data_IF_623792818967
#
_entry.id   IF_623792818967
#
_cell.length_a   1.000
_cell.length_b   1.000
_cell.length_c   1.000
_cell.angle_alpha   90.00
_cell.angle_beta   90.00
_cell.angle_gamma   90.00
#
_symmetry.space_group_name_H-M   'P 1'
#
loop_
_entity.id
_entity.type
_entity.pdbx_description
1 polymer ?
#
# COMPACT_ATOMS: atom_id res chain seq x y z
N UNK A 1 10.51 -69.43 3.98
CA UNK A 1 10.86 -68.28 4.84
C UNK A 1 11.67 -67.09 4.22
N UNK A 2 12.61 -67.52 3.29
CA UNK A 2 13.15 -66.44 2.72
C UNK A 2 12.08 -64.84 1.65
N UNK A 3 11.22 -65.86 1.09
CA UNK A 3 10.34 -64.83 0.16
C UNK A 3 9.09 -63.97 1.51
N UNK A 4 9.05 -64.85 2.25
CA UNK A 4 8.11 -63.76 2.93
C UNK A 4 8.94 -62.49 3.69
N UNK A 5 10.29 -62.58 4.23
CA UNK A 5 11.10 -61.93 4.64
C UNK A 5 11.47 -60.71 3.07
N UNK A 6 11.86 -60.69 2.15
CA UNK A 6 12.27 -60.26 1.11
C UNK A 6 10.50 -59.32 1.02
N UNK A 7 8.85 -59.90 0.99
CA UNK A 7 8.07 -59.48 1.11
C UNK A 7 7.56 -57.98 1.95
N UNK A 8 8.14 -58.75 3.23
CA UNK A 8 7.86 -57.70 4.18
C UNK A 8 9.09 -56.39 3.99
N UNK A 9 10.07 -56.35 3.40
CA UNK A 9 10.83 -55.44 2.88
C UNK A 9 11.18 -54.59 2.14
N UNK A 10 10.04 -55.27 1.16
CA UNK A 10 9.57 -54.12 -0.41
C UNK A 10 8.27 -53.44 0.39
N UNK A 11 7.26 -54.21 1.31
CA UNK A 11 5.89 -53.32 1.84
C UNK A 11 6.85 -51.88 2.64
N UNK A 12 7.58 -52.15 3.36
CA UNK A 12 8.53 -51.26 3.95
C UNK A 12 8.63 -50.03 3.96
N UNK A 13 10.02 -50.28 2.59
CA UNK A 13 10.27 -49.31 1.41
C UNK A 13 9.52 -48.58 0.51
N UNK A 14 8.01 -49.14 0.00
CA UNK A 14 6.82 -48.71 -0.46
C UNK A 14 6.09 -47.75 0.38
N UNK A 15 6.00 -48.03 1.83
CA UNK A 15 5.20 -46.90 2.91
C UNK A 15 6.21 -45.89 3.03
N UNK A 16 7.48 -45.83 2.88
CA UNK A 16 8.01 -44.63 3.16
C UNK A 16 8.36 -43.70 2.31
N UNK A 17 8.10 -43.73 0.80
CA UNK A 17 7.93 -43.18 -0.29
C UNK A 17 6.47 -42.32 -0.39
N UNK A 18 5.47 -42.52 0.77
CA UNK A 18 4.15 -41.87 0.85
C UNK A 18 4.25 -40.94 1.79
N UNK A 19 5.26 -40.52 2.28
CA UNK A 19 5.23 -39.55 3.10
C UNK A 19 6.50 -38.48 3.54
N UNK A 20 6.23 -38.07 1.63
CA UNK A 20 7.10 -36.44 1.29
C UNK A 20 6.51 -35.87 0.31
N UNK A 21 5.00 -34.97 0.89
CA UNK A 21 4.43 -33.69 -0.12
C UNK A 21 3.87 -33.36 1.70
N UNK A 22 4.31 -32.37 1.76
CA UNK A 22 4.02 -31.13 2.85
C UNK A 22 4.98 -30.26 2.33
N UNK A 23 4.72 -30.17 0.87
CA UNK A 23 4.92 -29.10 0.06
C UNK A 23 3.46 -27.83 0.49
N UNK A 24 3.94 -27.00 1.44
CA UNK A 24 3.12 -25.68 1.24
C UNK A 24 4.04 -25.10 0.08
N UNK A 25 3.34 -25.51 -0.94
CA UNK A 25 3.23 -24.57 -2.02
C UNK A 25 2.28 -22.75 -1.12
N UNK A 26 3.79 -22.17 -1.78
CA UNK A 26 3.36 -20.99 -0.33
C UNK A 26 3.14 -20.55 -2.23
N UNK A 27 1.51 -20.04 -2.50
CA UNK A 27 0.98 -19.28 -3.72
C UNK A 27 1.54 -18.08 -3.43
N UNK A 28 2.49 -17.46 -4.12
CA UNK A 28 2.52 -15.83 -4.36
C UNK A 28 1.49 -15.47 -5.01
N UNK A 29 0.10 -15.35 -4.09
CA UNK A 29 -1.48 -14.20 -4.94
C UNK A 29 -1.14 -13.35 -4.00
N UNK A 30 -0.94 -12.22 -5.50
CA UNK A 30 -1.26 -10.45 -5.24
C UNK A 30 -2.94 -10.68 -5.27
N UNK A 31 -3.16 -10.07 -3.61
CA UNK A 31 -4.23 -10.00 -3.09
C UNK A 31 -4.74 -8.31 -3.49
N UNK A 32 -5.78 -8.70 -3.99
CA UNK A 32 -6.75 -7.08 -4.13
C UNK A 32 -6.13 -5.89 -2.86
N UNK A 33 -5.86 -4.55 -3.27
CA UNK A 33 -6.21 -3.86 -2.20
C UNK A 33 -6.37 -2.38 -2.70
N UNK A 34 -7.11 -1.21 -1.64
CA UNK A 34 -7.63 -0.68 -2.08
C UNK A 34 -7.11 1.21 -1.55
N UNK A 35 -6.71 1.86 -1.91
CA UNK A 35 -6.31 3.57 -1.27
C UNK A 35 -7.78 4.14 -0.65
N UNK A 36 -8.03 4.58 0.46
CA UNK A 36 -9.12 5.30 0.73
C UNK A 36 -8.63 6.45 1.69
N UNK A 37 -9.52 7.49 1.96
CA UNK A 37 -8.72 8.62 2.43
C UNK A 37 -10.04 8.91 3.18
N UNK A 38 -9.26 9.62 4.38
CA UNK A 38 -10.69 9.76 5.55
C UNK A 38 -11.47 11.31 5.06
N UNK A 39 -12.06 11.80 5.99
CA UNK A 39 -12.91 13.07 5.48
C UNK A 39 -11.67 13.97 5.21
N UNK A 40 -11.57 15.27 4.16
CA UNK A 40 -11.10 16.12 4.00
C UNK A 40 -11.42 17.18 3.98
N UNK A 41 -11.25 18.51 4.48
CA UNK A 41 -11.66 19.40 3.93
C UNK A 41 -12.08 19.55 2.62
N UNK A 42 -12.58 21.05 2.26
CA UNK A 42 -12.90 20.98 0.58
C UNK A 42 -12.19 21.82 0.32
N UNK A 43 -12.07 23.32 1.11
CA UNK A 43 -11.53 24.22 0.73
C UNK A 43 -10.16 24.42 1.36
N UNK A 44 -9.30 25.31 0.81
CA UNK A 44 -7.84 25.65 1.46
C UNK A 44 -7.49 27.16 0.85
N UNK A 45 -6.91 27.53 2.22
CA UNK A 45 -5.91 28.74 1.12
C UNK A 45 -4.22 28.91 0.78
N UNK A 46 -3.74 29.92 0.13
CA UNK A 46 -2.61 30.03 -0.15
C UNK A 46 -1.77 29.82 1.00
N UNK A 47 -0.57 28.92 1.28
CA UNK A 47 0.20 28.52 2.50
C UNK A 47 -0.62 27.53 3.60
N UNK A 48 -1.40 27.37 3.21
CA UNK A 48 -2.48 26.59 4.29
C UNK A 48 -1.50 24.90 4.21
N UNK A 49 -1.44 24.51 5.14
CA UNK A 49 -1.00 22.72 5.57
C UNK A 49 -2.45 22.10 5.61
N UNK A 50 -2.73 20.85 4.80
CA UNK A 50 -3.78 19.88 5.38
C UNK A 50 -3.25 18.63 5.47
N UNK A 51 -4.27 18.23 6.61
CA UNK A 51 -3.85 16.58 7.05
C UNK A 51 -4.52 15.93 5.67
N UNK A 52 -3.78 14.50 5.27
CA UNK A 52 -4.28 13.90 4.89
C UNK A 52 -4.23 12.57 5.09
N UNK A 53 -5.09 11.96 6.07
CA UNK A 53 -5.24 10.32 6.67
C UNK A 53 -5.75 9.40 5.27
N UNK A 54 -4.55 8.53 5.28
CA UNK A 54 -4.80 7.61 3.86
C UNK A 54 -5.21 6.15 4.64
N UNK A 55 -5.81 5.02 4.44
CA UNK A 55 -5.78 3.94 4.43
C UNK A 55 -5.47 3.03 3.20
N UNK A 56 -4.49 2.28 3.57
CA UNK A 56 -4.27 0.75 2.14
C UNK A 56 -5.19 0.12 3.29
N UNK A 57 -6.33 -0.64 2.93
CA UNK A 57 -6.63 -1.94 2.99
C UNK A 57 -6.27 -2.89 1.84
N UNK A 58 -5.98 -4.24 2.50
CA UNK A 58 -6.14 -5.67 1.50
C UNK A 58 -6.70 -6.20 1.59
N UNK A 59 -6.98 -7.06 1.03
CA UNK A 59 -7.85 -8.73 0.69
C UNK A 59 -7.18 -9.74 1.87
N UNK A 60 -6.10 -9.92 2.06
CA UNK A 60 -5.29 -10.59 2.35
C UNK A 60 -4.24 -10.29 3.14
N UNK A 61 -3.24 -11.07 3.42
CA UNK A 61 -2.14 -10.53 4.15
C UNK A 61 -0.72 -11.73 3.26
N UNK A 62 -0.20 -11.25 2.77
CA UNK A 62 0.92 -12.19 2.28
C UNK A 62 2.52 -11.13 2.69
N UNK A 63 3.52 -11.80 3.23
CA UNK A 63 4.12 -11.51 3.98
C UNK A 63 5.53 -10.73 2.97
N UNK A 64 5.82 -10.96 2.10
CA UNK A 64 6.38 -11.05 0.51
C UNK A 64 6.20 -9.42 0.10
N UNK A 65 4.23 -9.18 0.74
CA UNK A 65 4.18 -7.82 -0.18
C UNK A 65 4.67 -6.75 -0.03
N UNK A 66 5.15 -6.11 -1.02
CA UNK A 66 5.81 -4.59 -0.68
C UNK A 66 4.98 -3.54 -1.53
N UNK A 67 4.75 -2.55 -1.55
CA UNK A 67 3.84 -1.50 -1.33
C UNK A 67 4.95 -0.47 -1.70
N UNK A 68 4.92 0.35 -2.87
CA UNK A 68 5.44 1.87 -2.94
C UNK A 68 3.97 2.95 -3.08
N UNK A 69 4.38 3.91 -3.02
CA UNK A 69 3.45 5.43 -2.95
C UNK A 69 4.16 6.35 -3.46
N UNK A 70 3.03 7.10 -4.02
CA UNK A 70 3.74 8.49 -4.63
C UNK A 70 2.46 9.48 -4.57
N UNK A 71 2.89 10.60 -4.96
CA UNK A 71 2.02 11.74 -6.02
C UNK A 71 2.39 12.19 -6.90
N UNK A 72 1.02 12.62 -7.64
CA UNK A 72 1.52 13.36 -8.71
C UNK A 72 0.18 15.09 -8.94
N UNK A 73 0.55 16.09 -8.55
CA UNK A 73 0.20 16.95 -8.65
C UNK A 73 -0.56 17.33 -10.31
N UNK A 74 -1.96 17.42 -9.71
CA UNK A 74 -2.82 17.43 -11.49
C UNK A 74 -2.96 18.99 -11.43
N UNK A 75 -3.40 19.77 -10.62
CA UNK A 75 -3.65 20.54 -10.78
C UNK A 75 -3.13 22.15 -9.36
N UNK A 76 -3.04 23.00 -9.41
CA UNK A 76 -2.65 24.00 -8.67
C UNK A 76 -1.44 23.54 -8.18
N UNK A 77 -0.34 24.08 -7.45
CA UNK A 77 0.88 23.70 -6.65
C UNK A 77 1.11 23.81 -5.32
N UNK A 78 2.17 22.59 -4.94
CA UNK A 78 1.68 22.37 -3.32
C UNK A 78 3.06 21.10 -3.44
N UNK A 79 3.09 20.58 -2.10
CA UNK A 79 4.20 20.14 -1.79
C UNK A 79 3.22 18.75 -0.68
N UNK A 80 3.67 17.80 -0.34
CA UNK A 80 3.98 16.47 0.51
C UNK A 80 4.50 16.46 1.58
N UNK A 81 4.23 15.71 2.74
CA UNK A 81 5.22 15.98 3.55
C UNK A 81 5.02 14.78 4.59
N UNK A 82 5.62 13.74 4.69
CA UNK A 82 5.24 13.34 6.22
C UNK A 82 4.91 13.74 7.67
N UNK A 83 4.70 12.97 8.08
CA UNK A 83 4.47 13.43 9.69
C UNK A 83 5.86 14.01 10.49
N UNK A 84 7.32 13.11 9.94
CA UNK A 84 8.80 13.88 10.45
C UNK A 84 9.13 15.04 9.04
N UNK A 85 7.57 15.97 8.76
CA UNK A 85 8.36 16.52 7.76
C UNK A 85 9.33 16.18 6.39
N UNK A 86 9.63 14.94 6.29
CA UNK A 86 10.10 14.29 4.93
C UNK A 86 9.22 14.88 3.65
N UNK A 87 9.83 15.35 2.81
CA UNK A 87 9.15 15.34 1.52
C UNK A 87 9.33 14.31 0.48
N UNK A 88 7.93 14.50 -0.10
CA UNK A 88 8.07 13.97 -0.79
C UNK A 88 8.18 14.35 -2.36
N UNK A 89 9.00 13.67 -3.41
CA UNK A 89 9.37 14.00 -5.02
C UNK A 89 8.07 13.62 -5.48
N UNK A 90 7.27 14.49 -6.65
CA UNK A 90 6.23 14.89 -7.17
C UNK A 90 6.66 13.52 -8.13
N UNK A 91 5.28 13.10 -8.26
CA UNK A 91 6.14 11.47 -9.78
C UNK A 91 7.30 10.62 -9.24
N UNK A 92 7.69 10.97 -8.03
CA UNK A 92 8.40 9.91 -7.68
C UNK A 92 7.45 8.76 -6.41
N UNK A 93 8.08 7.65 -7.01
CA UNK A 93 7.43 6.23 -6.17
C UNK A 93 8.38 6.42 -5.10
N UNK A 94 8.09 5.70 -3.72
CA UNK A 94 9.05 5.59 -2.30
C UNK A 94 8.22 4.40 -1.89
N UNK A 95 9.01 3.51 -1.43
CA UNK A 95 8.52 2.21 -0.07
C UNK A 95 7.71 3.15 1.06
N UNK A 96 6.10 2.62 1.22
CA UNK A 96 5.28 2.64 2.03
C UNK A 96 5.96 2.37 3.52
N UNK A 97 6.28 1.56 4.16
CA UNK A 97 6.92 1.13 5.10
C UNK A 97 8.28 2.35 5.14
N UNK A 98 8.63 3.32 4.18
CA UNK A 98 9.50 4.57 4.63
C UNK A 98 8.93 6.19 4.93
N UNK A 99 7.55 5.55 5.20
CA UNK A 99 6.27 7.02 5.62
C UNK A 99 6.51 7.27 6.94
N UNK A 100 6.80 7.71 7.60
CA UNK A 100 6.38 7.89 9.05
C UNK A 100 5.63 7.71 9.54
N UNK A 101 5.47 6.99 10.72
CA UNK A 101 4.69 6.82 12.08
C UNK A 101 2.90 6.18 11.08
N UNK A 102 3.77 5.00 9.69
CA UNK A 102 2.90 4.19 9.27
C UNK A 102 2.25 3.34 10.85
N UNK A 103 1.09 2.81 10.49
CA UNK A 103 0.59 2.15 11.58
C UNK A 103 0.26 0.86 10.58
N UNK A 104 1.17 -0.29 11.11
CA UNK A 104 1.05 -1.94 10.67
C UNK A 104 0.50 -2.68 11.24
N UNK A 105 -0.21 -2.11 12.59
CA UNK A 105 -0.55 -3.41 13.34
C UNK A 105 -1.48 -4.40 13.18
N UNK A 106 -2.35 -3.48 12.36
CA UNK A 106 -2.74 -5.22 11.27
C UNK A 106 -2.46 -4.78 9.99
N UNK A 107 -1.97 -5.82 9.64
CA UNK A 107 -1.57 -6.16 8.28
C UNK A 107 -2.31 -5.99 6.88
N UNK A 108 -3.51 -6.04 7.10
CA UNK A 108 -4.31 -6.10 6.19
C UNK A 108 -4.86 -4.33 6.48
N UNK A 109 -4.82 -3.81 6.80
CA UNK A 109 -5.36 -2.39 7.15
C UNK A 109 -4.04 -1.34 7.68
N UNK A 110 -3.50 -1.02 6.76
CA UNK A 110 -2.08 0.16 7.39
C UNK A 110 -2.84 1.10 7.06
N UNK A 111 -2.82 2.23 8.02
CA UNK A 111 -2.87 3.78 8.40
C UNK A 111 -1.62 4.74 8.25
N UNK A 112 -1.79 6.07 7.64
CA UNK A 112 -0.62 6.60 7.57
C UNK A 112 -1.29 8.07 7.28
N UNK A 113 -0.65 9.15 7.45
CA UNK A 113 -0.48 10.39 7.73
C UNK A 113 0.17 11.05 6.81
N UNK A 114 -0.79 11.55 5.04
CA UNK A 114 0.64 13.21 4.35
C UNK A 114 -0.07 14.05 4.96
N UNK A 115 0.84 15.15 4.43
CA UNK A 115 0.18 16.51 4.59
C UNK A 115 0.47 17.06 3.61
N UNK A 116 -0.35 17.89 2.94
CA UNK A 116 -0.75 18.77 1.94
C UNK A 116 -0.35 20.29 1.93
N UNK A 117 1.46 20.79 2.02
CA UNK A 117 0.94 22.43 1.84
C UNK A 117 0.86 23.01 0.40
N UNK A 118 -0.32 23.80 0.22
CA UNK A 118 -0.92 24.70 -0.64
C UNK A 118 0.03 25.26 -1.25
N UNK A 119 0.48 25.75 -2.03
CA UNK A 119 1.41 27.05 -2.54
C UNK A 119 0.37 27.68 -3.77
N UNK A 120 -0.69 27.50 -4.12
CA UNK A 120 -1.17 28.29 -4.98
C UNK A 120 -2.20 28.96 -4.83
N UNK A 121 -3.13 29.95 -5.53
CA UNK A 121 -4.27 30.68 -4.78
C UNK A 121 -5.24 29.74 -6.19
N UNK A 122 -5.12 28.88 -6.59
CA UNK A 122 -5.97 27.97 -7.11
C UNK A 122 -6.07 27.03 -6.54
N UNK A 123 -7.24 26.37 -7.31
CA UNK A 123 -7.98 24.92 -7.10
C UNK A 123 -6.69 24.25 -6.77
N UNK A 124 -6.70 23.21 -6.06
CA UNK A 124 -5.66 21.69 -6.26
C UNK A 124 -5.86 20.48 -6.18
N UNK A 125 -5.31 20.04 -7.11
CA UNK A 125 -5.75 18.49 -7.15
C UNK A 125 -4.58 17.59 -7.18
N UNK A 126 -4.48 16.54 -6.36
CA UNK A 126 -3.63 15.66 -5.93
C UNK A 126 -3.80 14.00 -6.49
N UNK A 127 -3.05 13.58 -7.24
CA UNK A 127 -3.26 11.74 -7.00
C UNK A 127 -2.12 10.95 -6.33
N UNK A 128 -2.68 10.08 -5.09
CA UNK A 128 -2.03 9.76 -5.09
C UNK A 128 -1.79 8.22 -5.18
N UNK A 129 -1.20 7.65 -5.96
CA UNK A 129 -0.64 6.06 -6.39
C UNK A 129 -0.12 5.35 -5.35
N UNK A 130 -0.38 4.34 -5.14
CA UNK A 130 0.25 2.71 -4.21
C UNK A 130 0.15 1.90 -5.36
N UNK A 131 1.38 1.49 -5.46
CA UNK A 131 1.91 -0.15 -6.20
C UNK A 131 2.08 -1.12 -5.50
N UNK A 132 2.28 -2.45 -6.29
CA UNK A 132 2.76 -3.41 -5.00
C UNK A 132 3.62 -3.80 -6.27
N UNK A 133 4.54 -5.28 -5.37
CA UNK A 133 5.45 -5.93 -6.23
C UNK A 133 4.99 -6.67 -7.50
N UNK A 134 3.44 -7.26 -7.44
CA UNK A 134 3.13 -8.08 -8.42
C UNK A 134 2.41 -7.09 -9.34
N UNK A 135 3.04 -5.54 -9.51
CA UNK A 135 2.48 -4.47 -10.54
C UNK A 135 0.80 -4.22 -10.47
N UNK A 136 -0.22 -4.71 -9.40
CA UNK A 136 -1.34 -3.56 -9.43
C UNK A 136 -0.84 -2.45 -8.74
N UNK A 137 -1.58 -1.42 -9.46
CA UNK A 137 -1.25 -0.39 -9.02
C UNK A 137 -3.20 0.14 -8.68
N UNK A 138 -3.42 0.97 -7.76
CA UNK A 138 -4.51 1.74 -7.56
C UNK A 138 -4.10 3.43 -7.28
N UNK A 139 -5.47 4.13 -7.57
CA UNK A 139 -5.42 5.63 -7.54
C UNK A 139 -6.27 6.22 -6.45
N UNK A 140 -5.82 7.36 -5.69
CA UNK A 140 -6.72 8.17 -5.27
C UNK A 140 -6.58 9.54 -5.68
N UNK A 141 -8.50 10.18 -6.05
CA UNK A 141 -7.81 11.64 -6.42
C UNK A 141 -8.29 12.52 -5.21
N UNK A 142 -7.59 13.50 -4.51
CA UNK A 142 -8.06 14.46 -3.68
C UNK A 142 -8.01 15.83 -4.48
N UNK A 143 -8.89 16.34 -4.04
CA UNK A 143 -8.73 17.94 -4.63
C UNK A 143 -9.78 18.96 -3.75
N UNK A 144 -9.08 19.97 -3.62
CA UNK A 144 -9.30 20.94 -2.76
C UNK A 144 -10.15 22.27 -3.48
N UNK A 145 -10.70 23.33 -3.08
CA UNK A 145 -11.34 24.41 -3.69
C UNK A 145 -10.05 25.75 -3.44
N UNK A 146 -9.78 26.43 -4.16
CA UNK A 146 -9.19 27.62 -3.37
C UNK A 146 -10.71 28.79 -2.86
N UNK A 147 -10.13 29.29 -1.50
CA UNK A 147 -10.85 29.99 -0.66
C UNK A 147 -11.05 31.64 -1.28
N UNK A 148 -10.06 32.17 -2.27
CA UNK A 148 -10.40 32.93 -3.22
C UNK A 148 -11.05 33.24 -4.00
N UNK A 149 -11.94 31.91 -4.68
CA UNK A 149 -12.78 31.95 -5.30
C UNK A 149 -14.14 31.76 -5.03
N UNK A 150 -14.40 31.89 -3.92
CA UNK A 150 -15.74 31.75 -2.97
C UNK A 150 -16.59 33.46 -2.78
N UNK A 151 -15.45 34.27 -2.85
CA UNK A 151 -15.48 35.76 -3.04
C UNK A 151 -16.21 36.06 -4.61
N UNK A 152 -16.90 36.04 -4.98
CA UNK A 152 -17.63 36.74 -5.76
C UNK A 152 -19.07 36.67 -6.10
#
# INVERSE_FOLDING_TARGET
MKIKLIASSIMLTLLCLLGSCDDKLEVQQAYDFSLTSWYLQKNISPDETVEIRLTLNRSGNYEEACYQIGYIQMEGSGEVYDKKNVRLVNREMQPLDSIAELDGSDPCRQVFTLFYRNRSSKNAEIKFVVTDNFHQKRELDVSFQSETDTKQ
#
